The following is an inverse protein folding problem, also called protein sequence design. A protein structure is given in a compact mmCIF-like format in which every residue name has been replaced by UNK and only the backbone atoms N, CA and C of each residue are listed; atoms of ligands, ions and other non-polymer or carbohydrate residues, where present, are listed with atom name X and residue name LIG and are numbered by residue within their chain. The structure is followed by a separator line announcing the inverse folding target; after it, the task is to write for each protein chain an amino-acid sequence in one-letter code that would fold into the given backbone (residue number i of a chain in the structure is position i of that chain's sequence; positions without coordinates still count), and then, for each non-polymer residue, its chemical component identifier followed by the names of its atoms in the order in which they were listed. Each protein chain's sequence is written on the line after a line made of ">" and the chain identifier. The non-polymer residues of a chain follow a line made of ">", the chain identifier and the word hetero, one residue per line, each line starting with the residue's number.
data_IF_457920447581
#
_entry.id   IF_457920447581
#
_cell.length_a   1.000
_cell.length_b   1.000
_cell.length_c   1.000
_cell.angle_alpha   90.00
_cell.angle_beta   90.00
_cell.angle_gamma   90.00
#
_symmetry.space_group_name_H-M   'P 1'
#
loop_
_entity.id
_entity.type
_entity.pdbx_description
1 polymer ?
#
# COMPACT_ATOMS: atom_id res chain seq x y z
N UNK A 1 -2.23 70.49 4.43
CA UNK A 1 -2.95 70.22 3.38
C UNK A 1 -3.00 68.78 4.39
N UNK A 2 -4.27 68.10 4.37
CA UNK A 2 -4.27 66.51 5.14
C UNK A 2 -3.89 65.59 3.93
N UNK A 3 -4.11 65.94 2.76
CA UNK A 3 -3.88 64.76 1.68
C UNK A 3 -2.93 65.41 0.93
N UNK A 4 -1.44 64.16 1.23
CA UNK A 4 -0.35 64.39 0.35
C UNK A 4 -0.22 63.68 -0.77
N UNK A 5 0.27 64.06 -2.62
CA UNK A 5 0.04 63.15 -3.50
C UNK A 5 1.75 63.01 -3.83
N UNK A 6 2.06 62.14 -4.51
CA UNK A 6 3.05 62.02 -4.71
C UNK A 6 3.94 62.92 -5.36
N UNK A 7 3.50 64.27 -6.64
CA UNK A 7 3.86 65.42 -7.58
C UNK A 7 3.85 66.18 -6.22
N UNK A 8 3.49 66.67 -4.81
CA UNK A 8 2.92 67.73 -4.00
C UNK A 8 4.17 67.71 -3.15
N UNK A 9 5.02 66.70 -2.57
CA UNK A 9 5.88 66.09 -2.11
C UNK A 9 7.18 66.28 -2.82
N UNK A 10 8.65 66.53 -1.92
CA UNK A 10 9.71 66.86 -2.61
C UNK A 10 10.06 65.01 -2.98
N UNK A 11 10.93 65.46 -3.09
CA UNK A 11 11.83 63.83 -3.56
C UNK A 11 12.20 63.07 -2.50
N UNK A 12 12.03 61.97 -1.99
CA UNK A 12 12.60 60.94 -0.86
C UNK A 12 12.13 61.71 0.29
N UNK A 13 11.10 62.69 0.54
CA UNK A 13 11.27 63.02 1.83
C UNK A 13 10.37 62.58 2.44
N UNK A 14 9.59 61.08 2.11
CA UNK A 14 8.75 60.19 2.72
C UNK A 14 10.61 58.86 4.30
N UNK A 15 11.49 59.62 3.51
CA UNK A 15 12.64 58.88 4.06
C UNK A 15 13.62 59.57 5.42
N UNK A 16 13.20 60.81 5.37
CA UNK A 16 12.88 61.67 6.62
C UNK A 16 12.19 61.97 8.02
N UNK A 17 10.38 61.80 7.21
CA UNK A 17 9.58 61.95 8.46
C UNK A 17 9.18 60.30 8.86
N UNK A 18 9.56 60.21 10.64
CA UNK A 18 9.06 59.34 10.98
C UNK A 18 7.11 59.19 11.60
N UNK A 19 7.17 58.12 10.27
CA UNK A 19 5.51 58.03 10.27
C UNK A 19 5.05 56.86 10.80
N UNK A 20 3.92 56.86 11.59
CA UNK A 20 3.15 55.33 12.54
C UNK A 20 2.11 55.02 11.30
N UNK A 21 2.29 54.19 11.14
CA UNK A 21 1.34 53.60 10.15
C UNK A 21 0.92 51.56 11.06
N UNK A 22 -0.26 51.50 10.57
CA UNK A 22 -0.55 50.13 10.90
C UNK A 22 -0.02 48.92 9.79
N UNK A 23 0.31 47.62 10.07
CA UNK A 23 0.82 47.02 9.32
C UNK A 23 -0.43 45.70 9.22
N UNK A 24 -0.62 45.53 8.10
CA UNK A 24 -1.90 44.23 8.53
C UNK A 24 -1.14 43.11 8.76
N UNK A 25 0.08 42.45 8.61
CA UNK A 25 0.74 41.52 8.70
C UNK A 25 1.55 41.80 9.76
N UNK A 26 1.49 40.39 10.47
CA UNK A 26 2.61 40.05 11.42
C UNK A 26 4.01 39.65 10.47
N UNK A 27 5.06 40.25 11.18
CA UNK A 27 6.52 40.17 10.50
C UNK A 27 6.92 38.86 10.94
N UNK A 28 7.75 38.31 9.75
CA UNK A 28 8.05 36.56 10.20
C UNK A 28 8.93 36.85 11.46
N UNK A 29 9.10 35.93 11.60
CA UNK A 29 10.15 36.14 13.14
C UNK A 29 11.35 35.60 12.75
N UNK A 30 12.26 36.52 12.69
CA UNK A 30 13.62 36.23 12.52
C UNK A 30 14.23 35.13 13.33
N UNK A 31 14.83 33.89 12.55
CA UNK A 31 15.81 32.80 13.62
C UNK A 31 16.72 33.40 14.13
N UNK A 32 17.18 33.55 15.61
CA UNK A 32 18.28 34.07 16.73
C UNK A 32 19.02 32.93 17.60
N UNK A 33 20.11 32.88 17.58
CA UNK A 33 20.80 31.71 18.11
C UNK A 33 19.87 31.30 19.66
N UNK A 34 19.39 32.68 20.01
CA UNK A 34 18.54 32.25 21.16
C UNK A 34 17.34 31.17 21.01
N UNK A 35 16.69 31.11 19.82
CA UNK A 35 15.85 30.49 19.92
C UNK A 35 15.63 29.19 19.29
N UNK A 36 17.07 28.78 18.71
CA UNK A 36 17.88 27.66 18.04
C UNK A 36 17.87 26.44 19.02
N UNK A 37 18.11 26.87 20.88
CA UNK A 37 18.45 25.61 21.81
C UNK A 37 17.34 25.12 21.92
N UNK A 38 16.05 25.99 22.02
CA UNK A 38 14.66 25.61 22.37
C UNK A 38 14.34 24.95 21.28
N UNK A 39 14.22 24.92 20.15
CA UNK A 39 14.51 23.77 18.94
C UNK A 39 15.01 22.67 18.98
N UNK A 40 16.32 22.71 19.53
CA UNK A 40 16.69 21.16 19.64
C UNK A 40 16.79 20.75 20.79
N UNK A 41 16.49 21.11 21.62
CA UNK A 41 15.85 20.46 22.85
C UNK A 41 14.66 19.52 22.90
N UNK A 42 13.94 20.20 21.88
CA UNK A 42 12.82 19.59 21.44
C UNK A 42 12.50 18.25 20.60
N UNK A 43 13.66 18.76 19.54
CA UNK A 43 13.78 17.31 18.73
C UNK A 43 14.37 16.39 19.25
N UNK A 44 15.68 16.50 20.33
CA UNK A 44 16.16 15.66 20.83
C UNK A 44 15.54 15.02 22.11
N UNK A 45 14.49 15.41 22.41
CA UNK A 45 13.39 14.59 23.33
C UNK A 45 12.91 13.69 22.70
N UNK A 46 11.92 14.82 21.70
CA UNK A 46 11.15 13.67 20.81
C UNK A 46 11.31 12.42 20.31
N UNK A 47 13.36 12.60 19.88
CA UNK A 47 14.12 11.09 19.58
C UNK A 47 14.13 10.12 20.34
N UNK A 48 14.54 10.88 21.34
CA UNK A 48 14.71 9.74 23.07
C UNK A 48 13.26 9.13 23.25
N UNK A 49 11.89 9.98 23.02
CA UNK A 49 11.04 8.96 22.95
C UNK A 49 10.03 8.29 21.96
N UNK A 50 11.01 8.70 20.81
CA UNK A 50 10.30 7.84 19.99
C UNK A 50 8.89 8.34 18.76
N UNK A 51 8.86 10.07 19.28
CA UNK A 51 7.51 9.88 18.81
C UNK A 51 7.79 10.46 17.16
N UNK A 52 7.87 9.66 16.59
CA UNK A 52 7.62 10.18 14.86
C UNK A 52 6.75 10.55 14.23
N UNK A 53 6.06 11.75 13.50
CA UNK A 53 4.46 11.86 12.97
C UNK A 53 4.91 11.08 11.44
N UNK A 54 5.81 10.06 11.09
CA UNK A 54 5.43 9.94 9.84
C UNK A 54 4.65 9.14 9.33
N UNK A 55 4.12 8.98 8.28
CA UNK A 55 3.20 8.48 7.53
C UNK A 55 3.51 7.18 7.27
N UNK A 56 2.54 6.08 8.20
CA UNK A 56 2.91 4.32 7.97
C UNK A 56 2.83 4.39 6.27
N UNK A 57 3.19 3.70 5.51
CA UNK A 57 3.18 2.86 4.65
C UNK A 57 2.01 2.13 4.47
N UNK A 58 0.57 1.99 4.01
CA UNK A 58 -0.19 0.74 4.27
C UNK A 58 0.18 0.62 2.59
N UNK A 59 0.37 -0.94 3.13
CA UNK A 59 0.05 -1.96 1.98
C UNK A 59 -1.73 -1.77 1.59
N UNK A 60 -1.71 -1.95 0.32
CA UNK A 60 -3.13 -2.15 -0.06
C UNK A 60 -3.62 -2.85 0.71
N UNK A 61 -4.56 -2.72 1.83
CA UNK A 61 -5.59 -3.64 2.88
C UNK A 61 -6.11 -4.47 1.87
N UNK A 62 -5.71 -5.63 1.64
CA UNK A 62 -6.84 -6.83 1.61
C UNK A 62 -7.89 -6.78 1.83
N UNK A 63 -8.56 -5.89 1.65
CA UNK A 63 -10.07 -5.74 1.48
C UNK A 63 -11.58 -7.18 2.17
N UNK A 64 -10.60 -7.69 2.84
CA UNK A 64 -11.78 -8.84 3.99
C UNK A 64 -12.21 -8.18 4.93
N UNK A 65 -13.40 -7.31 4.45
CA UNK A 65 -14.88 -7.36 5.03
C UNK A 65 -14.79 -8.90 5.77
N UNK A 66 -14.99 -9.00 6.81
CA UNK A 66 -15.38 -10.13 7.91
C UNK A 66 -16.33 -10.54 6.83
N UNK A 67 -16.09 -11.73 6.17
CA UNK A 67 -16.85 -12.55 5.40
C UNK A 67 -18.20 -13.56 6.05
N UNK A 68 -18.46 -12.64 7.72
CA UNK A 68 -19.50 -12.62 8.64
C UNK A 68 -20.12 -11.73 8.95
N UNK A 69 -21.62 -11.13 9.39
CA UNK A 69 -22.14 -10.00 9.47
C UNK A 69 -22.01 -10.53 11.17
N UNK A 70 -22.52 -9.55 12.25
CA UNK A 70 -22.25 -9.66 13.16
C UNK A 70 -23.72 -10.39 13.64
N UNK A 71 -23.98 -10.39 13.06
CA UNK A 71 -25.67 -11.12 13.05
C UNK A 71 -25.42 -12.79 12.95
N UNK A 72 -24.29 -13.40 12.02
CA UNK A 72 -23.93 -14.26 11.78
C UNK A 72 -22.67 -14.57 12.45
N UNK A 73 -21.83 -14.15 12.98
CA UNK A 73 -21.34 -14.71 14.19
C UNK A 73 -22.13 -15.22 15.56
N UNK A 74 -23.12 -14.45 15.24
CA UNK A 74 -24.31 -14.43 16.66
C UNK A 74 -24.60 -16.07 16.75
N UNK A 75 -25.43 -16.07 15.38
CA UNK A 75 -25.72 -17.71 14.86
C UNK A 75 -24.84 -18.54 14.98
N UNK A 76 -23.58 -18.35 14.63
CA UNK A 76 -22.45 -19.37 14.57
C UNK A 76 -21.75 -19.99 15.75
N UNK A 77 -22.49 -18.61 16.95
CA UNK A 77 -21.80 -19.01 18.44
C UNK A 77 -23.19 -19.68 18.92
N UNK A 78 -24.29 -19.51 18.83
CA UNK A 78 -25.10 -19.67 19.50
C UNK A 78 -26.23 -21.14 19.15
N UNK A 79 -25.92 -21.61 17.23
CA UNK A 79 -26.38 -22.92 17.09
C UNK A 79 -25.51 -24.44 17.30
N UNK A 80 -24.37 -24.05 17.46
CA UNK A 80 -23.70 -25.74 17.64
C UNK A 80 -24.03 -25.52 19.27
N UNK A 81 -24.28 -25.12 20.20
CA UNK A 81 -25.03 -24.69 21.46
C UNK A 81 -26.51 -25.58 21.40
N UNK A 82 -27.16 -25.56 20.73
CA UNK A 82 -28.44 -26.02 21.08
C UNK A 82 -28.62 -27.46 19.96
N UNK A 83 -27.94 -27.12 18.71
CA UNK A 83 -28.38 -28.16 17.65
C UNK A 83 -27.08 -28.62 17.17
N UNK A 84 -26.64 -30.00 17.87
CA UNK A 84 -25.62 -30.96 17.16
C UNK A 84 -25.96 -31.77 15.33
N UNK A 85 -25.69 -30.63 14.57
CA UNK A 85 -26.22 -31.14 13.48
C UNK A 85 -25.89 -30.37 12.46
N UNK A 86 -24.98 -30.90 11.45
CA UNK A 86 -24.07 -30.11 10.44
C UNK A 86 -25.27 -29.50 9.43
N UNK A 87 -25.83 -28.42 9.38
CA UNK A 87 -26.60 -28.15 8.04
C UNK A 87 -25.80 -27.21 7.14
N UNK A 88 -24.85 -27.17 6.13
CA UNK A 88 -24.44 -25.74 5.60
C UNK A 88 -24.11 -25.83 4.02
N UNK A 89 -24.06 -27.15 3.27
CA UNK A 89 -22.86 -26.97 2.27
C UNK A 89 -23.96 -27.02 0.89
N UNK A 90 -25.38 -27.18 1.24
CA UNK A 90 -26.17 -26.65 -0.09
C UNK A 90 -27.07 -25.81 -0.08
N UNK A 91 -26.60 -24.75 1.04
CA UNK A 91 -27.64 -23.43 0.68
C UNK A 91 -26.30 -22.51 0.28
N UNK A 92 -24.93 -22.41 0.50
CA UNK A 92 -24.02 -22.35 -0.12
C UNK A 92 -23.77 -22.12 -1.16
N UNK A 93 -24.04 -23.25 -2.05
CA UNK A 93 -23.67 -23.25 -3.66
C UNK A 93 -24.47 -22.81 -4.35
N UNK A 94 -26.03 -22.61 -3.98
CA UNK A 94 -27.18 -21.74 -4.77
C UNK A 94 -26.63 -20.60 -4.44
N UNK A 95 -26.71 -20.13 -3.59
CA UNK A 95 -25.93 -18.37 -3.22
C UNK A 95 -24.82 -17.85 -4.21
N UNK A 96 -23.60 -18.89 -4.12
CA UNK A 96 -22.60 -18.39 -4.89
C UNK A 96 -22.94 -18.45 -6.12
N UNK A 97 -24.18 -19.75 -7.21
CA UNK A 97 -24.15 -19.45 -8.37
C UNK A 97 -24.99 -18.24 -9.06
N UNK A 98 -25.73 -17.58 -7.92
CA UNK A 98 -26.76 -16.53 -7.63
C UNK A 98 -25.88 -15.09 -8.06
N UNK A 99 -24.93 -15.31 -6.94
CA UNK A 99 -23.84 -14.49 -7.11
C UNK A 99 -23.28 -14.37 -8.18
N UNK A 100 -22.28 -15.58 -8.65
CA UNK A 100 -22.12 -14.98 -9.83
C UNK A 100 -22.90 -14.79 -11.39
N UNK A 101 -23.58 -14.90 -11.01
CA UNK A 101 -24.93 -14.79 -12.18
C UNK A 101 -25.05 -12.97 -12.13
N UNK A 102 -25.54 -12.40 -10.79
CA UNK A 102 -25.05 -11.19 -10.54
C UNK A 102 -24.28 -10.04 -11.25
N UNK A 103 -22.81 -10.70 -10.61
CA UNK A 103 -21.72 -10.42 -10.62
C UNK A 103 -21.38 -10.34 -12.35
N UNK A 104 -21.79 -11.10 -13.28
CA UNK A 104 -21.72 -11.28 -14.66
C UNK A 104 -22.37 -10.23 -15.29
N UNK A 105 -24.12 -10.57 -14.42
CA UNK A 105 -25.21 -8.96 -15.05
C UNK A 105 -24.42 -7.46 -15.05
N UNK A 106 -23.71 -7.69 -13.72
CA UNK A 106 -22.97 -6.21 -13.70
C UNK A 106 -22.04 -5.57 -14.49
N UNK A 107 -21.11 -6.70 -14.99
CA UNK A 107 -19.62 -6.60 -15.34
C UNK A 107 -20.80 -6.48 -16.61
N UNK A 108 -21.54 -7.20 -16.83
CA UNK A 108 -21.96 -6.61 -18.58
C UNK A 108 -22.68 -5.12 -19.04
N UNK A 109 -23.08 -4.52 -17.83
CA UNK A 109 -23.77 -2.89 -17.80
C UNK A 109 -22.37 -2.52 -17.07
N UNK A 110 -21.33 -2.72 -16.31
CA UNK A 110 -20.20 -1.41 -15.91
C UNK A 110 -19.45 -1.50 -17.09
N UNK A 111 -19.14 -2.73 -18.31
CA UNK A 111 -17.98 -2.32 -19.27
C UNK A 111 -18.60 -1.36 -20.25
N UNK A 112 -20.06 -0.98 -20.21
CA UNK A 112 -20.85 -0.68 -21.23
C UNK A 112 -20.82 1.29 -20.79
N UNK A 113 -20.59 1.57 -19.04
CA UNK A 113 -20.93 2.43 -18.58
C UNK A 113 -19.30 3.52 -18.15
N UNK A 114 -18.30 2.32 -17.75
CA UNK A 114 -17.20 2.49 -17.56
C UNK A 114 -16.10 1.77 -17.45
N UNK A 115 -14.81 1.79 -17.52
CA UNK A 115 -14.18 0.36 -17.76
C UNK A 115 -13.00 0.64 -16.62
N UNK A 116 -13.39 -0.05 -15.47
CA UNK A 116 -12.86 -0.07 -14.17
C UNK A 116 -12.41 -1.87 -13.97
N UNK A 117 -11.19 -1.57 -14.25
CA UNK A 117 -10.78 -3.28 -13.88
C UNK A 117 -10.64 -3.89 -12.53
N UNK A 118 -11.13 -5.33 -12.28
CA UNK A 118 -11.54 -5.67 -11.01
C UNK A 118 -9.70 -5.58 -10.24
N UNK A 119 -10.18 -5.44 -9.23
CA UNK A 119 -9.05 -5.76 -8.82
C UNK A 119 -8.08 -6.73 -8.53
N UNK A 120 -6.52 -6.61 -8.77
CA UNK A 120 -5.84 -8.40 -8.98
C UNK A 120 -6.47 -9.44 -7.86
N UNK A 121 -6.83 -10.08 -8.22
CA UNK A 121 -7.45 -11.49 -6.93
C UNK A 121 -6.08 -12.41 -7.39
N UNK A 122 -5.19 -12.69 -6.55
CA UNK A 122 -4.40 -13.83 -6.17
C UNK A 122 -5.18 -15.15 -6.98
N UNK A 123 -4.99 -15.63 -8.55
CA UNK A 123 -5.28 -17.33 -8.50
C UNK A 123 -4.08 -17.73 -8.21
N UNK A 124 -3.83 -18.68 -7.34
CA UNK A 124 -2.92 -19.73 -7.46
C UNK A 124 -3.45 -21.26 -8.61
N UNK A 125 -2.87 -21.21 -9.74
CA UNK A 125 -2.67 -22.05 -10.78
C UNK A 125 -1.75 -23.04 -10.26
N UNK A 126 -2.16 -24.51 -10.50
CA UNK A 126 -1.12 -25.95 -10.14
C UNK A 126 -1.06 -26.30 -11.98
N UNK A 127 0.36 -25.91 -12.23
CA UNK A 127 0.75 -26.40 -13.91
C UNK A 127 1.47 -27.59 -13.43
N UNK A 128 1.34 -28.89 -14.06
CA UNK A 128 2.25 -29.56 -14.19
C UNK A 128 3.24 -30.02 -14.95
N UNK A 129 4.13 -30.92 -14.83
CA UNK A 129 5.67 -30.38 -15.36
C UNK A 129 5.34 -31.86 -16.35
N UNK A 130 4.66 -31.12 -17.56
CA UNK A 130 4.28 -32.19 -19.05
C UNK A 130 4.89 -31.43 -20.18
N UNK A 131 5.27 -32.13 -21.06
CA UNK A 131 6.07 -31.44 -22.35
C UNK A 131 5.00 -30.15 -22.82
N UNK A 132 5.22 -29.12 -23.31
CA UNK A 132 4.49 -28.14 -24.25
C UNK A 132 3.63 -28.70 -24.96
N UNK A 133 4.10 -29.69 -25.81
CA UNK A 133 3.30 -30.30 -26.81
C UNK A 133 2.28 -30.74 -26.53
N UNK A 134 1.76 -31.00 -25.20
CA UNK A 134 0.73 -31.83 -24.84
C UNK A 134 -0.66 -30.63 -24.73
N UNK A 135 0.53 -29.57 -25.12
CA UNK A 135 -1.02 -28.22 -24.35
C UNK A 135 -1.32 -27.64 -26.11
N UNK A 136 -0.29 -27.93 -27.10
CA UNK A 136 -0.73 -27.61 -28.40
C UNK A 136 -1.60 -27.95 -29.63
N UNK A 137 -2.31 -26.97 -29.93
CA UNK A 137 -3.13 -27.09 -30.86
C UNK A 137 -2.88 -28.28 -32.07
N UNK A 138 -3.85 -29.38 -32.36
CA UNK A 138 -3.50 -30.45 -32.94
C UNK A 138 -3.08 -30.24 -34.59
N UNK A 139 -2.00 -28.70 -35.05
CA UNK A 139 -1.85 -28.16 -36.57
C UNK A 139 -0.49 -28.61 -36.36
N UNK A 140 0.34 -29.18 -37.20
CA UNK A 140 1.79 -28.96 -38.01
C UNK A 140 2.29 -27.75 -38.12
N UNK A 141 2.36 -27.29 -36.91
CA UNK A 141 3.73 -26.50 -37.19
C UNK A 141 4.53 -26.63 -36.26
N UNK A 142 5.79 -26.70 -36.62
CA UNK A 142 7.09 -26.59 -35.69
C UNK A 142 6.68 -26.28 -34.00
N UNK A 143 7.17 -27.34 -33.46
CA UNK A 143 6.89 -27.02 -31.91
C UNK A 143 8.22 -26.75 -31.57
N UNK A 144 7.99 -26.48 -30.70
CA UNK A 144 9.39 -26.23 -29.53
C UNK A 144 9.35 -27.35 -28.39
N UNK A 145 10.07 -28.08 -28.45
CA UNK A 145 9.98 -28.89 -27.27
C UNK A 145 10.56 -28.29 -26.13
N UNK A 146 10.04 -28.11 -25.30
CA UNK A 146 10.38 -27.06 -23.82
C UNK A 146 9.52 -28.09 -22.88
N UNK A 147 9.88 -27.95 -21.65
CA UNK A 147 9.29 -28.38 -20.49
C UNK A 147 7.91 -27.11 -20.34
N UNK A 148 6.97 -26.93 -19.66
CA UNK A 148 6.25 -26.23 -18.98
C UNK A 148 6.77 -25.46 -17.87
N UNK A 149 7.76 -26.53 -16.87
CA UNK A 149 8.54 -25.33 -15.46
C UNK A 149 9.92 -25.38 -15.87
N UNK A 150 10.12 -23.78 -15.33
CA UNK A 150 11.30 -23.36 -15.63
C UNK A 150 12.26 -24.10 -14.57
N UNK A 151 13.56 -24.47 -15.00
CA UNK A 151 14.85 -24.87 -14.31
C UNK A 151 14.64 -24.02 -12.40
N UNK A 152 14.50 -23.04 -12.44
CA UNK A 152 13.92 -22.80 -11.18
C UNK A 152 12.85 -22.93 -10.45
N UNK A 153 11.87 -23.11 -11.41
CA UNK A 153 10.55 -23.75 -10.13
C UNK A 153 10.86 -25.64 -9.88
N UNK A 154 11.84 -25.95 -10.81
CA UNK A 154 12.36 -27.72 -10.54
C UNK A 154 13.32 -27.44 -9.47
N UNK A 155 14.38 -26.33 -9.39
CA UNK A 155 15.27 -26.70 -8.52
C UNK A 155 15.69 -25.48 -7.35
N UNK A 156 15.32 -25.01 -7.22
CA UNK A 156 15.83 -23.92 -6.35
C UNK A 156 16.81 -23.44 -5.37
N UNK A 157 18.34 -22.76 -5.62
CA UNK A 157 19.39 -23.04 -5.46
C UNK A 157 19.69 -22.31 -3.93
N UNK A 158 20.03 -22.94 -3.21
CA UNK A 158 19.98 -22.42 -1.84
C UNK A 158 21.09 -21.17 -1.92
N UNK A 159 20.54 -19.93 -1.26
CA UNK A 159 21.29 -18.77 -1.16
C UNK A 159 23.12 -18.78 -0.74
N UNK A 160 23.26 -20.19 -0.16
CA UNK A 160 24.54 -20.27 0.20
C UNK A 160 24.75 -21.22 -0.50
N UNK A 161 25.88 -21.46 -1.52
CA UNK A 161 26.62 -22.25 -1.76
C UNK A 161 26.97 -23.47 -0.93
N UNK A 162 26.63 -24.55 -0.36
CA UNK A 162 27.23 -25.85 0.60
C UNK A 162 28.71 -25.95 0.61
N UNK A 163 29.44 -25.19 1.21
CA UNK A 163 30.77 -25.02 1.47
C UNK A 163 30.88 -25.97 2.80
N UNK A 164 31.49 -26.82 3.23
CA UNK A 164 31.50 -27.15 4.51
C UNK A 164 32.29 -26.33 5.40
N UNK A 165 31.79 -26.48 6.80
CA UNK A 165 32.08 -25.88 7.77
C UNK A 165 33.80 -26.12 7.82
N UNK A 166 34.80 -26.46 7.53
CA UNK A 166 35.93 -26.90 7.65
C UNK A 166 36.47 -26.11 6.54
N UNK A 167 35.64 -25.50 5.76
CA UNK A 167 36.36 -24.63 4.29
C UNK A 167 36.27 -23.12 4.42
N UNK A 168 35.77 -23.12 5.46
CA UNK A 168 35.25 -21.45 6.04
C UNK A 168 36.42 -20.99 6.57
N UNK A 169 37.04 -19.63 6.02
CA UNK A 169 38.29 -19.44 5.99
C UNK A 169 37.91 -18.33 8.09
N UNK A 170 38.39 -18.30 8.79
CA UNK A 170 38.28 -17.50 10.08
C UNK A 170 37.57 -16.10 9.57
N UNK A 171 37.69 -15.59 8.29
CA UNK A 171 37.66 -14.00 8.27
C UNK A 171 36.35 -13.62 7.95
N UNK A 172 35.13 -14.35 8.18
CA UNK A 172 34.00 -14.11 7.17
C UNK A 172 33.02 -13.93 8.52
N UNK A 173 33.66 -13.80 9.92
CA UNK A 173 32.67 -14.36 10.99
C UNK A 173 32.62 -12.56 11.61
N UNK A 174 31.92 -11.34 11.13
CA UNK A 174 31.96 -10.45 11.40
C UNK A 174 31.73 -9.39 10.58
N UNK A 175 30.03 -9.37 10.16
CA UNK A 175 28.92 -8.15 10.85
C UNK A 175 28.10 -8.61 10.99
N UNK A 176 28.05 -8.38 12.44
CA UNK A 176 26.35 -8.25 13.10
C UNK A 176 26.22 -6.88 13.51
#
# INVERSE_FOLDING_TARGET
>A
MREATSRIRPHDSLLEEDLEYERVMKAVPVITEETVPGLEDRIKARILEGRFDDVVRKRPLQDTKSKQSLAQIYEEEYTPTQTGGVSGEDRDGKLKSEYDETMRRWEAISSKLDFTPKTPKATISIVANVSSTRLGSTLPISSTFASMLAPEEIYERPAIDPCAQGEHSPRQHGIN
#
